data_IF_798521462055
#
_entry.id   IF_798521462055
#
_cell.length_a   1.000
_cell.length_b   1.000
_cell.length_c   1.000
_cell.angle_alpha   90.00
_cell.angle_beta   90.00
_cell.angle_gamma   90.00
#
_symmetry.space_group_name_H-M   'P 1'
#
loop_
_entity.id
_entity.type
_entity.pdbx_description
1 polymer ?
#
# COMPACT_ATOMS: atom_id res chain seq x y z
N UNK A 1 -8.63 23.89 -2.93
CA UNK A 1 -9.55 23.09 -2.83
C UNK A 1 -9.02 23.15 -1.41
N UNK A 2 -10.64 22.21 -1.19
CA UNK A 2 -11.31 21.48 0.61
C UNK A 2 -11.07 19.97 -0.19
N UNK A 3 -10.18 19.24 0.39
CA UNK A 3 -9.72 18.11 -0.44
C UNK A 3 -9.92 16.86 1.03
N UNK A 4 -11.11 16.04 0.91
CA UNK A 4 -11.40 14.80 1.71
C UNK A 4 -10.97 13.40 1.00
N UNK A 5 -9.67 12.78 1.73
CA UNK A 5 -8.82 11.65 1.73
C UNK A 5 -9.62 10.54 2.37
N UNK A 6 -9.99 9.32 2.11
CA UNK A 6 -10.44 8.16 2.90
C UNK A 6 -9.68 7.49 2.83
N UNK A 7 -9.75 6.55 4.31
CA UNK A 7 -8.51 5.32 4.80
C UNK A 7 -8.87 4.38 5.45
N UNK A 8 -7.62 3.83 6.11
CA UNK A 8 -8.10 2.56 7.15
C UNK A 8 -7.30 2.73 8.42
N UNK A 9 -6.89 4.10 8.76
CA UNK A 9 -5.88 4.41 9.45
C UNK A 9 -6.34 4.16 10.89
N UNK A 10 -7.67 4.49 11.40
CA UNK A 10 -8.60 3.94 12.52
C UNK A 10 -8.66 2.59 12.48
N UNK A 11 -9.03 1.68 11.65
CA UNK A 11 -9.80 0.65 11.48
C UNK A 11 -8.19 0.00 11.61
N UNK A 12 -7.06 -0.44 11.17
CA UNK A 12 -5.99 -0.64 11.32
C UNK A 12 -4.82 0.15 11.63
N UNK A 13 -4.36 0.21 12.91
CA UNK A 13 -3.39 1.31 13.78
C UNK A 13 -2.79 0.46 13.51
N UNK A 14 -1.65 0.48 12.26
CA UNK A 14 -0.68 -0.23 12.05
C UNK A 14 0.62 0.73 11.24
N UNK A 15 1.82 -0.21 11.57
CA UNK A 15 3.14 1.72 10.98
C UNK A 15 2.85 1.63 9.10
N UNK A 16 2.70 0.32 8.64
CA UNK A 16 2.63 0.39 6.89
C UNK A 16 1.41 0.66 6.47
N UNK A 17 -0.08 0.62 7.11
CA UNK A 17 -1.06 1.77 6.95
C UNK A 17 -0.91 2.74 7.01
N UNK A 18 -0.60 3.23 8.50
CA UNK A 18 -0.13 4.80 7.75
C UNK A 18 0.56 5.55 7.09
N UNK A 19 1.82 4.42 7.02
CA UNK A 19 2.30 4.76 5.80
C UNK A 19 1.48 4.98 4.11
N UNK A 20 0.94 4.15 4.14
CA UNK A 20 -0.19 3.80 2.65
C UNK A 20 -1.10 5.16 2.54
N UNK A 21 -2.15 5.94 3.58
CA UNK A 21 -2.43 6.84 3.19
C UNK A 21 -2.13 8.43 4.58
N UNK A 22 -1.47 8.43 4.84
CA UNK A 22 -1.24 10.01 5.35
C UNK A 22 0.13 10.47 4.30
N UNK A 23 0.67 9.77 3.16
CA UNK A 23 1.40 10.26 2.70
C UNK A 23 0.59 10.93 1.21
N UNK A 24 -0.92 10.32 1.36
CA UNK A 24 -1.73 11.52 0.10
C UNK A 24 -2.31 12.64 0.83
N UNK A 25 -2.26 12.84 2.11
CA UNK A 25 -2.63 14.05 2.78
C UNK A 25 -1.13 14.72 3.10
N UNK A 26 -0.15 14.55 3.03
CA UNK A 26 0.77 15.20 2.81
C UNK A 26 1.21 16.23 1.70
N UNK A 27 1.07 14.79 0.86
CA UNK A 27 1.33 15.75 -1.06
C UNK A 27 0.33 16.38 -0.98
N UNK A 28 -0.83 16.40 -0.79
CA UNK A 28 -2.13 17.28 -1.29
C UNK A 28 -2.13 18.17 -0.47
N UNK A 29 -1.50 18.14 1.31
CA UNK A 29 -1.32 19.46 1.99
C UNK A 29 0.58 20.61 1.26
N UNK A 30 0.75 19.77 0.37
CA UNK A 30 2.14 20.28 -0.09
C UNK A 30 2.09 21.23 -0.98
N UNK A 31 0.88 20.78 -1.90
CA UNK A 31 0.37 21.73 -3.29
C UNK A 31 -0.48 22.76 -2.42
N UNK A 32 -0.88 22.70 -1.05
CA UNK A 32 -1.07 24.55 -1.23
C UNK A 32 -3.00 23.81 -0.99
N UNK A 33 -3.51 22.36 -0.36
CA UNK A 33 -5.04 22.44 -0.01
C UNK A 33 -5.35 22.22 1.19
N UNK A 34 -6.32 22.36 1.48
CA UNK A 34 -7.65 22.48 3.02
C UNK A 34 -7.53 21.00 2.48
N UNK A 35 -6.73 19.65 3.49
CA UNK A 35 -6.63 18.37 3.20
C UNK A 35 -7.35 18.09 4.77
N UNK A 36 -8.24 17.03 4.43
CA UNK A 36 -8.85 16.03 5.74
C UNK A 36 -8.92 14.70 5.67
N UNK A 37 -8.97 13.85 6.57
CA UNK A 37 -8.95 12.27 6.62
C UNK A 37 -10.58 12.14 7.28
N UNK A 38 -10.83 11.31 6.30
CA UNK A 38 -12.86 10.87 6.79
C UNK A 38 -12.46 9.40 6.38
N UNK A 39 -12.34 8.80 7.92
CA UNK A 39 -12.56 7.17 7.60
C UNK A 39 -14.00 7.18 8.44
N UNK A 40 -14.67 6.36 7.68
CA UNK A 40 -16.10 5.31 7.95
C UNK A 40 -15.98 4.30 6.21
N UNK A 41 -15.67 3.21 6.78
CA UNK A 41 -15.14 1.74 6.11
C UNK A 41 -16.91 1.07 6.42
N UNK A 42 -17.46 1.29 7.78
CA UNK A 42 -18.74 0.30 8.17
C UNK A 42 -18.35 -0.88 9.12
N UNK A 43 -16.84 -0.68 8.51
CA UNK A 43 -16.17 -2.18 9.91
C UNK A 43 -15.65 -1.69 11.00
N UNK A 44 -15.63 -2.95 11.80
CA UNK A 44 -15.15 -2.75 13.38
C UNK A 44 -13.88 -2.47 13.30
N UNK A 45 -13.02 -1.78 14.13
CA UNK A 45 -11.78 -1.70 14.67
C UNK A 45 -11.04 -2.77 14.82
N UNK A 46 -9.83 -2.80 14.41
CA UNK A 46 -8.56 -4.20 14.56
C UNK A 46 -7.70 -3.70 15.99
N UNK A 47 -7.65 -4.43 17.05
CA UNK A 47 -7.05 -4.40 18.27
C UNK A 47 -5.66 -4.83 18.21
N UNK A 48 -4.51 -4.55 17.83
CA UNK A 48 -3.67 -5.35 17.73
C UNK A 48 -2.76 -5.98 18.78
N UNK A 49 -3.57 -5.77 20.02
CA UNK A 49 -3.00 -6.36 21.67
C UNK A 49 -3.39 -7.71 21.42
N UNK A 50 -4.78 -7.40 21.26
CA UNK A 50 -5.85 -9.02 21.21
C UNK A 50 -5.77 -9.57 20.05
N UNK A 51 -5.35 -8.96 19.09
CA UNK A 51 -5.02 -9.24 17.42
C UNK A 51 -6.62 -9.87 17.15
N UNK A 52 -7.41 -8.78 17.63
CA UNK A 52 -8.71 -9.62 16.97
C UNK A 52 -9.61 -8.32 16.79
N UNK A 53 -10.86 -7.69 15.78
CA UNK A 53 -11.69 -7.04 15.83
C UNK A 53 -12.53 -6.90 16.73
N UNK A 54 -12.83 -5.28 17.27
CA UNK A 54 -13.48 -5.19 18.62
C UNK A 54 -14.56 -4.62 18.38
N UNK A 55 -15.32 -3.94 19.45
CA UNK A 55 -16.39 -2.74 19.37
C UNK A 55 -15.98 -1.73 20.11
N UNK A 56 -15.05 -1.95 20.94
CA UNK A 56 -13.70 -0.70 21.40
C UNK A 56 -12.88 -0.11 20.89
N UNK A 57 -13.34 1.21 20.40
CA UNK A 57 -12.20 1.61 19.64
C UNK A 57 -10.92 2.83 20.23
N UNK A 58 -11.38 2.81 21.27
CA UNK A 58 -10.21 3.43 22.36
C UNK A 58 -8.87 3.45 21.78
N UNK A 59 -8.26 2.49 21.68
CA UNK A 59 -6.69 2.47 20.92
C UNK A 59 -6.82 2.63 19.67
N UNK A 60 -7.30 2.71 18.96
CA UNK A 60 -7.46 3.07 17.63
C UNK A 60 -7.36 4.59 17.49
N UNK A 61 -8.53 5.09 18.26
CA UNK A 61 -8.87 6.59 18.47
C UNK A 61 -7.44 7.25 19.04
N UNK A 62 -7.29 6.70 19.69
CA UNK A 62 -5.67 7.49 20.77
C UNK A 62 -4.71 7.25 19.43
N UNK A 63 -4.33 6.33 18.79
CA UNK A 63 -3.45 6.16 17.81
C UNK A 63 -3.18 7.15 16.78
N UNK A 64 -4.87 7.35 16.20
CA UNK A 64 -5.33 8.34 15.06
C UNK A 64 -5.05 9.39 15.34
N UNK A 65 -5.38 9.85 17.07
CA UNK A 65 -5.21 10.84 17.38
C UNK A 65 -3.38 11.77 17.39
N UNK A 66 -2.78 11.01 18.03
CA UNK A 66 -1.35 11.06 17.95
C UNK A 66 -0.66 11.11 16.82
N UNK A 67 -0.97 10.02 15.91
CA UNK A 67 -0.35 9.90 14.78
C UNK A 67 -0.80 11.70 13.74
N UNK A 68 -2.20 11.75 13.71
CA UNK A 68 -2.22 13.20 13.06
C UNK A 68 -1.87 14.47 13.79
N UNK A 69 -1.42 14.38 15.24
CA UNK A 69 -0.68 15.39 15.83
C UNK A 69 0.42 15.61 15.35
N UNK A 70 1.01 14.55 15.05
CA UNK A 70 2.54 14.57 14.48
C UNK A 70 2.75 15.19 13.35
N UNK A 71 1.80 14.23 12.67
CA UNK A 71 1.54 14.87 11.44
C UNK A 71 1.02 16.35 10.82
N UNK A 72 0.66 17.19 11.62
CA UNK A 72 0.10 18.57 12.02
C UNK A 72 -1.20 18.39 11.13
N UNK A 73 -2.24 17.13 11.32
CA UNK A 73 -3.86 17.26 11.55
C UNK A 73 -4.73 17.21 12.48
N UNK A 74 -3.56 17.47 13.47
CA UNK A 74 -4.67 17.45 15.07
C UNK A 74 -6.09 17.58 14.99
N UNK A 75 -6.71 18.52 14.10
CA UNK A 75 -8.11 19.39 14.08
C UNK A 75 -8.82 18.67 12.51
N UNK A 76 -7.90 17.49 11.57
CA UNK A 76 -8.36 17.69 10.35
C UNK A 76 -8.72 16.09 10.04
N UNK A 77 -8.96 15.76 10.99
CA UNK A 77 -9.39 13.69 11.09
C UNK A 77 -10.92 13.86 11.45
N UNK A 78 -11.36 12.56 10.85
CA UNK A 78 -12.45 12.21 11.54
C UNK A 78 -12.61 10.77 11.19
N UNK A 79 -12.96 9.94 12.19
CA UNK A 79 -13.38 9.01 12.20
C UNK A 79 -14.41 8.18 13.00
N UNK A 80 -15.38 7.37 12.40
CA UNK A 80 -16.50 6.96 12.68
C UNK A 80 -16.46 5.15 12.87
N UNK A 81 -16.88 5.14 14.22
CA UNK A 81 -16.41 3.64 14.82
C UNK A 81 -17.84 3.06 14.11
N UNK A 82 -17.15 1.95 12.92
CA UNK A 82 -18.30 0.99 12.56
C UNK A 82 -18.84 -0.23 13.29
N UNK A 83 -18.59 0.12 14.76
CA UNK A 83 -19.36 -1.39 15.55
C UNK A 83 -20.85 -0.68 16.42
N UNK A 84 -20.48 0.67 16.49
CA UNK A 84 -21.58 1.65 17.28
C UNK A 84 -22.04 2.88 16.45
N UNK A 85 -21.45 3.03 15.13
CA UNK A 85 -21.60 4.30 14.40
C UNK A 85 -21.16 5.85 15.23
N UNK A 86 -20.56 5.91 16.03
CA UNK A 86 -20.11 7.16 17.10
C UNK A 86 -19.25 7.84 16.33
N UNK A 87 -18.94 9.13 15.95
CA UNK A 87 -17.87 9.85 15.28
C UNK A 87 -16.94 10.14 16.48
N UNK A 88 -15.28 10.22 15.87
CA UNK A 88 -14.55 10.71 16.80
C UNK A 88 -13.50 12.06 16.28
N UNK A 89 -13.09 12.50 16.81
CA UNK A 89 -11.79 13.62 15.74
C UNK A 89 -13.17 14.97 15.71
N UNK A 90 -12.93 15.87 14.96
CA UNK A 90 -13.71 16.48 14.46
C UNK A 90 -15.27 16.50 14.52
N UNK A 91 -15.44 15.32 14.28
CA UNK A 91 -17.37 14.80 14.80
C UNK A 91 -18.15 14.97 13.62
N UNK A 92 -19.22 14.20 13.56
CA UNK A 92 -20.59 13.98 12.64
C UNK A 92 -20.20 14.94 11.95
N UNK A 93 -20.74 17.05 12.70
CA UNK A 93 -21.23 17.73 11.38
C UNK A 93 -19.88 18.19 10.62
N UNK A 94 -18.75 18.20 10.64
CA UNK A 94 -17.72 18.30 10.12
C UNK A 94 -17.58 17.08 9.11
N UNK A 95 -18.14 15.82 9.10
CA UNK A 95 -18.30 14.92 8.09
C UNK A 95 -18.91 15.03 7.33
N UNK A 96 -20.25 15.26 7.83
CA UNK A 96 -21.17 15.63 6.64
C UNK A 96 -21.45 17.16 5.86
N UNK A 97 -20.48 18.27 6.24
CA UNK A 97 -20.17 19.54 5.72
C UNK A 97 -18.98 19.06 4.94
N UNK A 98 -17.62 18.38 4.89
CA UNK A 98 -17.18 17.42 3.94
C UNK A 98 -17.43 16.61 2.79
N UNK A 99 -18.76 15.85 3.20
CA UNK A 99 -19.09 15.33 2.02
C UNK A 99 -20.24 15.96 0.82
N UNK A 100 -20.38 17.10 1.91
CA UNK A 100 -21.54 18.14 1.12
C UNK A 100 -21.00 19.04 0.23
N UNK A 101 -20.45 20.14 0.77
CA UNK A 101 -19.48 20.47 0.30
C UNK A 101 -17.78 20.55 0.13
N UNK A 102 -17.27 19.52 0.04
CA UNK A 102 -16.12 19.23 -0.47
C UNK A 102 -15.99 19.74 -2.01
N UNK A 103 -14.51 19.75 -2.24
CA UNK A 103 -14.11 19.74 -3.62
C UNK A 103 -13.96 18.68 -4.36
N UNK A 104 -13.20 17.84 -3.34
CA UNK A 104 -12.66 16.63 -3.55
C UNK A 104 -12.36 15.54 -2.95
N UNK A 105 -13.27 14.22 -3.78
CA UNK A 105 -13.42 13.09 -2.27
C UNK A 105 -12.00 12.29 -2.76
N UNK A 106 -11.32 11.58 -2.13
CA UNK A 106 -10.40 10.73 -2.58
C UNK A 106 -10.40 9.59 -1.75
N UNK A 107 -10.96 8.65 -2.68
CA UNK A 107 -11.39 7.62 -2.00
C UNK A 107 -10.12 5.77 -2.52
N UNK A 108 -8.94 5.97 -1.61
CA UNK A 108 -8.09 4.96 -1.18
C UNK A 108 -8.38 3.54 -1.29
N UNK A 109 -8.07 3.02 -1.99
CA UNK A 109 -8.14 1.40 -1.52
C UNK A 109 -9.88 1.01 -1.46
N UNK A 110 -10.56 1.42 -1.71
CA UNK A 110 -12.48 1.37 -1.38
C UNK A 110 -12.14 1.50 0.44
N UNK A 111 -11.30 1.80 1.12
CA UNK A 111 -11.69 2.42 2.30
C UNK A 111 -13.05 2.99 2.96
N UNK A 112 -13.39 4.30 1.87
CA UNK A 112 -14.82 4.98 1.91
C UNK A 112 -16.17 4.25 1.65
N UNK A 113 -16.71 3.83 2.57
CA UNK A 113 -18.35 3.21 1.78
C UNK A 113 -19.49 4.87 2.16
N UNK A 114 -19.43 4.96 3.12
CA UNK A 114 -19.76 6.71 3.09
C UNK A 114 -21.96 6.70 2.66
N UNK A 115 -22.32 5.67 3.84
CA UNK A 115 -23.45 5.47 3.08
C UNK A 115 -24.51 5.82 3.15
N UNK A 116 -24.31 6.98 4.50
CA UNK A 116 -24.70 7.92 4.64
C UNK A 116 -25.40 9.06 4.71
N UNK A 117 -24.25 9.72 3.95
CA UNK A 117 -23.96 11.12 3.40
C UNK A 117 -24.62 11.66 2.64
N UNK A 118 -24.93 12.72 2.17
CA UNK A 118 -25.87 13.56 1.09
C UNK A 118 -24.35 14.10 0.38
N UNK A 119 -24.42 13.67 -0.54
CA UNK A 119 -23.02 13.99 -1.50
C UNK A 119 -23.38 15.32 -2.20
N UNK A 120 -22.53 16.19 -2.31
CA UNK A 120 -22.08 17.30 -2.76
C UNK A 120 -21.29 17.76 -3.32
N UNK A 121 -19.93 16.65 -2.85
CA UNK A 121 -18.28 16.69 -3.59
C UNK A 121 -18.69 16.87 -4.78
N UNK A 122 -17.84 18.17 -5.15
CA UNK A 122 -17.68 18.56 -6.74
C UNK A 122 -17.05 17.10 -7.53
N UNK A 123 -16.20 16.69 -6.58
CA UNK A 123 -15.46 15.30 -7.91
C UNK A 123 -14.91 14.14 -6.98
N UNK A 124 -15.58 13.36 -7.52
CA UNK A 124 -15.05 11.82 -6.88
C UNK A 124 -14.05 10.89 -7.95
N UNK A 125 -12.88 10.48 -6.65
CA UNK A 125 -12.15 10.10 -7.21
C UNK A 125 -12.06 8.98 -6.71
N UNK A 126 -11.43 7.82 -7.28
CA UNK A 126 -10.92 6.30 -6.38
C UNK A 126 -9.83 5.96 -6.91
N UNK A 127 -8.82 5.26 -6.23
CA UNK A 127 -7.70 4.96 -6.16
C UNK A 127 -7.82 3.41 -5.77
N UNK A 128 -7.15 2.68 -6.86
CA UNK A 128 -6.86 0.78 -7.14
C UNK A 128 -5.71 0.71 -6.35
N UNK A 129 -5.65 -0.21 -4.90
CA UNK A 129 -4.37 -0.17 -4.94
C UNK A 129 -4.13 -1.71 -5.03
N UNK A 130 -4.93 -2.69 -5.53
CA UNK A 130 -5.36 -3.98 -5.44
C UNK A 130 -6.20 -4.65 -6.77
N UNK A 131 -5.01 -4.13 -8.34
CA UNK A 131 -5.04 -4.61 -9.02
C UNK A 131 -5.57 -6.24 -9.55
N UNK A 132 -6.37 -6.54 -10.36
CA UNK A 132 -6.87 -8.21 -10.74
C UNK A 132 -7.81 -8.59 -9.63
N UNK A 133 -7.58 -8.35 -8.36
CA UNK A 133 -8.63 -8.49 -7.92
C UNK A 133 -10.15 -7.51 -7.45
N UNK A 134 -9.49 -6.17 -7.73
CA UNK A 134 -10.37 -4.87 -7.47
C UNK A 134 -11.29 -5.07 -9.21
N UNK A 135 -10.59 -5.46 -10.11
CA UNK A 135 -11.33 -5.86 -11.48
C UNK A 135 -12.64 -6.74 -11.81
N UNK A 136 -11.68 -8.26 -10.95
CA UNK A 136 -12.69 -9.34 -10.92
C UNK A 136 -13.66 -9.18 -10.10
N UNK A 137 -13.86 -8.48 -8.77
CA UNK A 137 -14.93 -8.09 -7.55
C UNK A 137 -15.87 -7.25 -8.45
N UNK A 138 -15.50 -6.35 -9.19
CA UNK A 138 -16.29 -5.50 -9.91
C UNK A 138 -17.33 -6.39 -10.93
N UNK A 139 -16.87 -7.74 -11.44
CA UNK A 139 -17.90 -8.22 -12.68
C UNK A 139 -18.40 -9.48 -11.43
N UNK A 140 -18.21 -9.81 -10.01
CA UNK A 140 -19.18 -10.64 -9.61
C UNK A 140 -20.19 -9.98 -9.30
N UNK A 141 -21.47 -10.94 -9.79
CA UNK A 141 -22.81 -9.97 -9.47
C UNK A 141 -23.08 -9.99 -7.84
N UNK A 142 -22.22 -11.01 -6.84
CA UNK A 142 -22.25 -10.90 -5.19
C UNK A 142 -22.03 -9.60 -4.75
N UNK A 143 -21.03 -8.88 -5.55
CA UNK A 143 -20.14 -7.78 -5.09
C UNK A 143 -20.94 -6.19 -6.15
N UNK A 144 -22.03 -6.66 -6.16
CA UNK A 144 -22.90 -5.30 -6.95
C UNK A 144 -22.85 -4.27 -6.18
N UNK A 145 -23.24 -4.29 -4.81
CA UNK A 145 -22.99 -2.98 -3.99
C UNK A 145 -21.37 -2.20 -4.03
N UNK A 146 -20.48 -3.31 -4.05
CA UNK A 146 -19.25 -2.83 -3.88
C UNK A 146 -19.02 -2.10 -5.38
N UNK A 147 -19.46 -2.68 -6.84
CA UNK A 147 -19.16 -2.69 -8.11
C UNK A 147 -19.97 -0.85 -7.96
N UNK A 148 -21.37 -1.06 -7.49
CA UNK A 148 -22.24 0.20 -7.61
C UNK A 148 -20.98 1.64 -7.08
N UNK A 149 -20.23 1.34 -5.96
CA UNK A 149 -19.48 2.54 -5.31
C UNK A 149 -18.46 3.00 -5.52
N UNK A 150 -18.10 1.83 -6.40
CA UNK A 150 -16.49 2.31 -7.38
C UNK A 150 -16.96 3.06 -8.68
N UNK A 151 -17.89 2.30 -9.46
CA UNK A 151 -18.79 3.15 -10.59
C UNK A 151 -19.06 4.47 -10.34
N UNK A 152 -19.59 5.00 -8.98
CA UNK A 152 -19.96 6.13 -8.76
C UNK A 152 -19.01 7.38 -8.90
N UNK A 153 -17.71 7.01 -8.45
CA UNK A 153 -16.53 7.85 -8.95
C UNK A 153 -16.69 8.28 -10.44
N UNK A 154 -16.03 9.42 -10.27
CA UNK A 154 -15.60 10.31 -11.31
C UNK A 154 -14.28 9.96 -12.44
N UNK A 155 -13.75 9.65 -11.29
CA UNK A 155 -12.12 9.45 -11.93
C UNK A 155 -11.42 8.17 -10.85
N UNK A 156 -10.78 7.32 -12.10
CA UNK A 156 -10.48 5.83 -11.48
C UNK A 156 -9.15 6.02 -11.68
N UNK A 157 -8.34 5.72 -10.83
CA UNK A 157 -6.51 5.78 -10.57
C UNK A 157 -6.66 3.65 -10.75
N UNK A 158 -5.35 3.59 -10.61
CA UNK A 158 -4.93 2.16 -10.43
C UNK A 158 -3.30 2.39 -10.19
N UNK A 159 -2.57 1.41 -8.95
CA UNK A 159 -1.23 0.83 -9.03
C UNK A 159 -1.29 -0.04 -9.83
N UNK A 160 -2.47 -0.93 -10.56
CA UNK A 160 -2.03 -1.45 -11.91
C UNK A 160 -1.56 -0.63 -13.36
N UNK A 161 -0.44 -0.35 -13.17
CA UNK A 161 0.13 0.39 -14.71
C UNK A 161 0.21 -0.31 -15.96
N UNK A 162 0.04 -1.47 -15.28
CA UNK A 162 -0.57 -2.26 -17.06
C UNK A 162 -1.80 -2.93 -17.35
N UNK A 163 -3.02 -2.21 -16.67
CA UNK A 163 -4.21 -2.52 -16.73
C UNK A 163 -4.14 -1.97 -18.11
N UNK A 164 -5.11 -2.94 -18.71
CA UNK A 164 -5.80 -2.34 -19.93
C UNK A 164 -4.66 -2.47 -21.20
N UNK A 165 -3.50 -3.17 -20.91
CA UNK A 165 -2.47 -3.13 -22.00
C UNK A 165 -2.49 -4.68 -22.52
N UNK A 166 -1.98 -4.67 -23.61
CA UNK A 166 -2.16 -6.42 -24.16
C UNK A 166 -0.57 -7.17 -23.33
N UNK A 167 -1.24 -8.13 -23.05
CA UNK A 167 -0.94 -9.13 -21.91
C UNK A 167 -1.43 -8.97 -20.78
N UNK A 168 -2.35 -7.93 -20.09
CA UNK A 168 -2.32 -8.16 -18.69
C UNK A 168 -4.13 -9.00 -19.40
N UNK A 169 -3.97 -10.04 -17.87
CA UNK A 169 -5.38 -11.00 -17.66
C UNK A 169 -6.53 -10.31 -16.62
N UNK A 170 -5.93 -9.27 -16.08
CA UNK A 170 -7.01 -8.55 -15.49
C UNK A 170 -8.11 -7.92 -16.38
N UNK A 171 -10.10 -8.59 -16.13
CA UNK A 171 -10.89 -8.27 -17.14
C UNK A 171 -11.06 -6.71 -17.14
N UNK A 172 -11.68 -6.34 -18.51
CA UNK A 172 -12.00 -5.07 -18.21
C UNK A 172 -13.73 -4.62 -18.47
N UNK A 173 -13.31 -3.96 -17.08
CA UNK A 173 -14.58 -3.53 -16.09
C UNK A 173 -15.56 -2.53 -16.94
N UNK A 174 -15.42 -2.05 -17.90
CA UNK A 174 -15.82 -0.80 -18.71
C UNK A 174 -15.41 0.54 -17.75
N UNK A 175 -14.63 0.78 -16.77
CA UNK A 175 -13.58 1.41 -16.47
C UNK A 175 -12.72 2.40 -16.78
N UNK A 176 -12.58 3.31 -17.05
CA UNK A 176 -10.77 3.61 -18.21
C UNK A 176 -9.99 4.07 -16.34
N UNK A 177 -9.33 3.00 -16.67
CA UNK A 177 -8.31 2.97 -15.45
C UNK A 177 -7.17 4.12 -15.72
N UNK A 178 -6.82 4.98 -14.94
CA UNK A 178 -5.40 5.71 -15.14
C UNK A 178 -4.75 5.37 -14.29
N UNK A 179 -3.57 5.31 -14.74
CA UNK A 179 -1.88 4.89 -13.60
C UNK A 179 -1.89 6.15 -12.78
N UNK A 180 -1.05 5.78 -11.44
CA UNK A 180 -0.34 6.06 -10.58
C UNK A 180 0.29 4.99 -9.77
N UNK A 181 1.12 5.61 -8.86
CA UNK A 181 1.56 5.10 -8.18
C UNK A 181 1.33 5.51 -6.62
N UNK A 182 2.03 5.22 -5.29
CA UNK A 182 2.09 5.33 -3.88
C UNK A 182 2.81 6.97 -3.77
N UNK A 183 2.05 7.88 -3.75
CA UNK A 183 2.96 9.37 -3.34
C UNK A 183 4.05 8.78 -2.03
N UNK A 184 5.30 9.64 -2.23
CA UNK A 184 6.20 9.59 -0.63
C UNK A 184 6.33 10.98 -0.63
N UNK A 185 6.24 11.11 0.92
CA UNK A 185 6.57 12.47 1.50
C UNK A 185 8.00 12.15 2.09
N UNK A 186 8.81 12.81 0.87
CA UNK A 186 10.20 12.41 1.19
C UNK A 186 11.14 13.00 2.01
N UNK A 187 10.60 14.36 2.67
CA UNK A 187 10.82 14.56 4.10
C UNK A 187 10.76 13.84 5.40
N UNK A 188 10.09 12.99 5.19
CA UNK A 188 9.81 11.90 6.32
C UNK A 188 10.67 10.58 6.08
N UNK A 189 11.86 10.28 5.07
CA UNK A 189 11.78 9.42 4.51
C UNK A 189 13.29 9.78 3.82
N UNK A 190 13.82 10.65 5.02
CA UNK A 190 15.66 11.18 4.90
C UNK A 190 16.31 9.93 4.18
N UNK A 191 17.39 10.71 3.10
CA UNK A 191 18.11 9.52 2.82
C UNK A 191 18.94 9.31 3.71
N UNK A 192 19.60 7.91 3.78
CA UNK A 192 20.41 7.20 4.90
C UNK A 192 21.91 6.53 4.10
N UNK A 193 22.75 7.37 5.12
CA UNK A 193 23.97 7.14 3.95
C UNK A 193 24.96 6.67 5.53
N UNK A 194 24.66 5.59 6.13
CA UNK A 194 24.87 5.26 7.04
C UNK A 194 25.30 3.90 6.69
N UNK A 195 26.22 2.81 7.05
CA UNK A 195 26.58 1.75 7.05
C UNK A 195 25.07 0.76 7.25
N UNK A 196 24.69 0.54 6.23
CA UNK A 196 23.65 -0.52 6.83
C UNK A 196 23.61 -2.03 7.51
N UNK A 197 22.84 -2.61 8.29
CA UNK A 197 22.87 -3.78 8.62
C UNK A 197 22.91 -4.75 7.77
N UNK A 198 23.92 -6.06 7.64
CA UNK A 198 23.93 -6.73 5.79
C UNK A 198 23.03 -7.87 6.14
N UNK A 199 21.69 -6.78 6.08
CA UNK A 199 20.51 -8.31 5.45
C UNK A 199 19.30 -7.39 4.70
N UNK A 200 18.92 -8.20 3.80
CA UNK A 200 17.76 -7.86 2.53
C UNK A 200 16.68 -8.13 3.79
N UNK A 201 15.79 -7.19 3.78
CA UNK A 201 14.02 -7.44 4.71
C UNK A 201 12.82 -7.16 3.37
N UNK A 202 11.95 -7.75 4.25
CA UNK A 202 10.79 -7.52 3.35
C UNK A 202 9.45 -7.41 4.61
N UNK A 203 8.48 -6.83 4.77
CA UNK A 203 6.79 -6.74 5.52
C UNK A 203 6.13 -7.20 4.60
N UNK A 204 5.32 -8.46 5.15
CA UNK A 204 4.17 -8.82 4.09
C UNK A 204 3.19 -9.53 5.02
N UNK A 205 1.57 -9.64 4.28
CA UNK A 205 0.88 -10.94 5.18
C UNK A 205 1.41 -12.26 4.16
N UNK A 206 1.33 -13.36 4.64
CA UNK A 206 1.31 -14.56 4.04
C UNK A 206 -0.13 -14.59 3.05
N UNK A 207 -1.05 -14.70 3.55
CA UNK A 207 -2.10 -14.56 2.67
C UNK A 207 -3.53 -13.71 3.25
N UNK A 208 -3.37 -12.60 3.00
CA UNK A 208 -4.45 -11.47 3.21
C UNK A 208 -5.31 -11.86 3.16
N UNK A 209 -6.31 -12.65 1.97
CA UNK A 209 -7.24 -12.72 2.23
C UNK A 209 -8.06 -14.27 0.84
N UNK A 210 -8.45 -14.53 0.74
CA UNK A 210 -9.22 -15.72 -0.41
C UNK A 210 -8.52 -15.51 -1.08
N UNK A 211 -8.31 -17.06 -2.03
CA UNK A 211 -8.39 -16.50 -3.61
C UNK A 211 -9.21 -16.19 -4.29
N UNK A 212 -8.97 -15.63 -5.31
CA UNK A 212 -10.60 -15.12 -6.51
C UNK A 212 -10.33 -16.12 -7.67
N UNK A 213 -11.47 -16.21 -8.59
CA UNK A 213 -11.36 -17.36 -9.55
C UNK A 213 -11.90 -16.74 -10.75
N UNK A 214 -11.29 -16.34 -11.65
CA UNK A 214 -11.81 -15.60 -13.17
C UNK A 214 -11.15 -16.59 -14.08
N UNK A 215 -12.07 -16.41 -15.37
CA UNK A 215 -11.96 -18.07 -16.19
C UNK A 215 -11.70 -19.22 -16.12
N UNK A 216 -11.84 -19.69 -14.72
CA UNK A 216 -11.62 -20.93 -14.59
C UNK A 216 -9.80 -20.96 -14.22
N UNK A 217 -9.41 -20.13 -13.93
CA UNK A 217 -7.87 -19.44 -13.18
C UNK A 217 -8.23 -19.31 -11.62
N UNK A 218 -7.49 -19.79 -10.60
CA UNK A 218 -6.91 -19.16 -9.52
C UNK A 218 -5.80 -17.80 -9.81
N UNK A 219 -6.18 -16.95 -9.12
CA UNK A 219 -5.47 -15.99 -8.36
C UNK A 219 -5.55 -15.46 -6.84
N UNK A 220 -4.37 -15.82 -6.56
CA UNK A 220 -3.96 -15.95 -5.18
C UNK A 220 -3.29 -15.11 -4.48
N UNK A 221 -2.64 -15.04 -3.25
CA UNK A 221 -1.97 -14.47 -2.52
C UNK A 221 -0.73 -14.68 -2.40
N UNK A 222 0.46 -14.28 -1.84
CA UNK A 222 1.93 -14.30 -1.60
C UNK A 222 2.08 -15.83 -1.46
N UNK A 223 1.39 -16.49 -0.79
CA UNK A 223 1.02 -18.15 -0.19
C UNK A 223 2.03 -18.85 -1.43
N UNK A 224 1.36 -19.13 -2.76
CA UNK A 224 1.76 -19.35 -3.52
C UNK A 224 2.81 -18.46 -4.28
N UNK A 225 3.49 -17.41 -4.38
CA UNK A 225 4.23 -17.23 -4.92
C UNK A 225 5.82 -17.43 -4.00
N UNK A 226 5.41 -17.26 -3.09
CA UNK A 226 6.60 -18.17 -2.13
C UNK A 226 7.53 -19.54 -2.28
N UNK A 227 5.87 -19.89 -2.46
CA UNK A 227 6.44 -21.52 -2.74
C UNK A 227 7.56 -21.69 -3.80
N UNK A 228 7.91 -20.67 -4.73
CA UNK A 228 8.60 -20.33 -6.21
C UNK A 228 10.36 -20.13 -5.28
N UNK A 229 10.37 -19.52 -4.09
CA UNK A 229 11.67 -18.95 -3.50
C UNK A 229 11.47 -19.31 -2.05
N UNK A 230 11.12 -20.36 -1.55
CA UNK A 230 11.00 -20.21 -0.14
C UNK A 230 12.82 -21.23 0.33
N UNK A 231 13.92 -21.48 -1.21
CA UNK A 231 14.84 -22.29 -0.95
C UNK A 231 15.80 -20.93 -0.86
N UNK A 232 15.66 -19.61 -1.04
CA UNK A 232 16.32 -19.16 -1.51
C UNK A 232 17.87 -18.40 -0.61
N UNK A 233 17.50 -18.08 0.73
CA UNK A 233 18.59 -18.74 1.82
C UNK A 233 19.50 -19.66 1.69
N UNK A 234 19.14 -20.73 1.25
CA UNK A 234 19.85 -22.12 0.41
C UNK A 234 20.66 -21.42 -0.52
N UNK A 235 20.72 -20.29 -1.40
CA UNK A 235 21.46 -20.29 -2.79
C UNK A 235 22.24 -19.18 -2.80
N UNK A 236 22.54 -18.13 -1.54
CA UNK A 236 22.68 -16.72 -1.08
C UNK A 236 23.29 -16.91 0.22
N UNK A 237 24.23 -15.91 0.27
CA UNK A 237 24.76 -15.89 1.71
C UNK A 237 24.50 -14.56 2.24
N UNK A 238 23.56 -13.64 1.71
CA UNK A 238 22.44 -12.56 2.24
C UNK A 238 21.83 -13.04 3.46
N UNK A 239 21.93 -12.56 4.45
CA UNK A 239 20.93 -13.00 5.33
C UNK A 239 19.44 -12.25 4.64
N UNK A 240 18.33 -12.77 5.17
CA UNK A 240 16.75 -12.71 4.47
C UNK A 240 15.84 -12.60 5.46
N UNK A 241 15.43 -11.33 6.14
CA UNK A 241 14.62 -11.47 6.92
C UNK A 241 12.71 -10.99 6.59
N UNK A 242 12.08 -11.03 7.26
CA UNK A 242 10.66 -11.17 6.84
C UNK A 242 9.91 -10.46 8.31
N UNK A 243 9.05 -9.52 8.43
CA UNK A 243 8.12 -9.52 9.14
C UNK A 243 7.12 -9.88 8.46
N UNK A 244 6.35 -10.73 9.29
CA UNK A 244 5.57 -11.57 8.10
C UNK A 244 4.44 -12.25 9.50
N UNK A 245 2.96 -11.15 8.78
CA UNK A 245 1.97 -11.46 9.79
C UNK A 245 1.24 -12.71 8.79
N UNK A 246 0.26 -13.31 9.40
CA UNK A 246 -0.03 -14.39 9.03
C UNK A 246 -1.71 -13.96 7.60
N UNK A 247 -2.33 -13.16 8.29
CA UNK A 247 -3.87 -12.82 7.10
C UNK A 247 -4.84 -13.97 7.20
N UNK A 248 -6.22 -13.85 6.88
CA UNK A 248 -7.28 -15.01 6.78
C UNK A 248 -7.20 -16.12 5.88
N UNK A 249 -6.13 -16.17 4.57
CA UNK A 249 -5.84 -17.27 3.91
C UNK A 249 -5.65 -18.16 4.37
N UNK A 250 -4.34 -18.77 3.90
CA UNK A 250 -3.42 -20.34 4.33
C UNK A 250 -2.81 -19.94 4.99
N UNK A 251 -2.37 -21.29 6.42
CA UNK A 251 -1.77 -21.16 7.45
C UNK A 251 -0.09 -20.73 7.06
N UNK A 252 0.46 -19.57 7.31
CA UNK A 252 1.86 -19.37 7.17
C UNK A 252 2.82 -20.72 7.87
N UNK A 253 3.78 -21.11 7.03
CA UNK A 253 4.76 -22.10 7.35
C UNK A 253 6.30 -21.48 8.20
N UNK A 254 5.64 -21.06 9.16
CA UNK A 254 6.74 -20.31 9.88
C UNK A 254 8.07 -21.05 10.37
N UNK A 255 8.17 -22.47 10.68
CA UNK A 255 9.04 -23.33 11.19
C UNK A 255 9.78 -23.70 10.11
N UNK A 256 8.85 -24.36 8.82
CA UNK A 256 9.64 -25.23 7.73
C UNK A 256 10.63 -23.41 7.06
N UNK A 257 9.57 -22.62 6.84
CA UNK A 257 10.64 -21.16 6.07
C UNK A 257 12.08 -21.09 7.37
N UNK A 258 11.97 -20.93 8.55
CA UNK A 258 12.75 -20.82 9.32
C UNK A 258 13.96 -22.18 8.96
N UNK A 259 13.76 -23.17 9.15
CA UNK A 259 14.75 -24.33 8.66
C UNK A 259 15.23 -24.01 7.52
N UNK A 260 14.69 -23.59 6.30
CA UNK A 260 15.84 -22.85 5.51
C UNK A 260 16.18 -21.39 4.94
N UNK A 261 16.32 -21.12 6.31
CA UNK A 261 17.37 -20.43 6.70
C UNK A 261 16.90 -18.76 6.53
N UNK A 262 15.45 -19.16 6.44
CA UNK A 262 14.88 -17.03 6.70
C UNK A 262 14.58 -16.63 8.10
N UNK A 263 15.00 -15.74 8.63
CA UNK A 263 14.46 -14.97 9.65
C UNK A 263 12.83 -14.26 9.53
N UNK A 264 11.89 -15.07 10.45
CA UNK A 264 10.97 -14.91 10.63
C UNK A 264 10.39 -13.79 11.90
N UNK A 265 10.20 -12.63 12.12
CA UNK A 265 9.40 -11.70 12.46
C UNK A 265 7.86 -11.52 12.81
N UNK A 266 7.51 -11.19 13.83
CA UNK A 266 6.10 -10.76 14.40
C UNK A 266 6.07 -9.45 13.97
N UNK A 267 4.90 -9.42 12.99
CA UNK A 267 4.83 -7.96 12.66
C UNK A 267 4.41 -6.65 13.91
N UNK A 268 3.36 -7.78 14.63
CA UNK A 268 2.88 -6.53 15.77
C UNK A 268 3.54 -6.72 16.77
N UNK A 269 4.91 -7.22 16.81
CA UNK A 269 6.04 -7.42 17.77
C UNK A 269 6.96 -5.76 17.08
N UNK A 270 7.36 -6.10 16.53
CA UNK A 270 8.71 -5.01 15.92
C UNK A 270 8.11 -3.89 14.58
N UNK A 271 6.81 -3.87 14.52
CA UNK A 271 6.51 -2.81 13.64
C UNK A 271 5.24 -2.28 14.34
N UNK A 272 4.80 -1.83 15.59
CA UNK A 272 3.78 -1.51 16.16
C UNK A 272 3.12 -0.21 15.48
N UNK A 273 4.08 0.56 15.11
CA UNK A 273 3.70 2.03 14.74
C UNK A 273 4.14 2.57 13.68
N UNK A 274 4.61 3.41 13.14
CA UNK A 274 4.29 4.19 11.82
C UNK A 274 6.32 4.58 12.18
N UNK A 275 6.91 4.74 13.19
CA UNK A 275 8.02 4.82 13.66
C UNK A 275 9.26 3.62 13.35
N UNK A 276 7.97 2.62 13.94
CA UNK A 276 8.92 1.37 14.10
C UNK A 276 9.11 0.81 12.61
N UNK A 277 8.09 1.21 12.11
CA UNK A 277 8.01 0.92 10.60
C UNK A 277 8.99 1.08 9.67
N UNK A 278 9.58 2.69 9.82
CA UNK A 278 9.86 3.43 9.02
C UNK A 278 11.70 3.00 9.89
N UNK A 279 11.84 2.81 10.95
CA UNK A 279 13.38 2.20 11.46
C UNK A 279 13.51 0.86 10.86
N UNK A 280 12.54 -0.08 11.24
CA UNK A 280 12.79 -1.35 10.47
C UNK A 280 13.22 -1.12 9.12
N UNK A 281 12.65 -0.24 8.05
CA UNK A 281 13.16 -0.40 6.59
C UNK A 281 14.16 0.87 6.77
N UNK A 282 14.72 1.49 7.21
CA UNK A 282 16.01 2.33 7.52
C UNK A 282 17.08 1.50 7.72
N UNK A 283 16.72 0.62 8.58
CA UNK A 283 18.36 -0.31 9.29
C UNK A 283 18.55 -1.50 8.20
N UNK A 284 17.80 -1.42 7.36
CA UNK A 284 17.79 -2.78 6.14
C UNK A 284 19.10 -2.64 5.45
N UNK A 285 19.62 -3.12 4.67
CA UNK A 285 20.46 -2.80 3.82
C UNK A 285 19.74 -2.83 2.70
N UNK A 286 19.12 -3.36 1.79
CA UNK A 286 17.87 -3.91 0.60
C UNK A 286 16.55 -4.64 1.29
N UNK A 287 15.41 -4.47 -0.37
CA UNK A 287 14.61 -4.96 0.11
C UNK A 287 14.67 -6.37 -0.51
N UNK A 288 14.05 -7.67 -0.29
CA UNK A 288 13.70 -8.42 -0.78
C UNK A 288 12.19 -9.13 -0.85
N UNK A 289 11.39 -8.94 -2.64
CA UNK A 289 10.04 -9.11 -1.64
C UNK A 289 9.56 -9.83 -3.44
N UNK A 290 8.54 -10.22 -3.05
CA UNK A 290 7.44 -10.88 -3.48
C UNK A 290 5.91 -9.98 -3.99
N UNK A 291 5.60 -10.48 -5.26
CA UNK A 291 3.94 -9.92 -5.09
C UNK A 291 3.10 -10.77 -4.86
N UNK A 292 1.56 -10.35 -4.76
CA UNK A 292 0.56 -11.56 -4.57
C UNK A 292 0.42 -12.27 -6.13
N UNK A 293 0.38 -13.51 -6.09
CA UNK A 293 -0.19 -14.26 -7.02
C UNK A 293 -0.92 -13.38 -8.66
N UNK A 294 -2.13 -12.88 -8.20
CA UNK A 294 -2.92 -12.24 -8.26
C UNK A 294 -2.16 -11.32 -9.35
N UNK A 295 -0.97 -10.41 -8.81
CA UNK A 295 -0.48 -9.62 -9.93
C UNK A 295 0.32 -10.47 -10.80
N UNK A 296 1.09 -11.39 -10.46
CA UNK A 296 2.06 -11.75 -11.23
C UNK A 296 1.66 -12.37 -12.41
N UNK A 297 0.75 -13.27 -12.02
CA UNK A 297 -0.31 -13.70 -13.38
C UNK A 297 -0.93 -13.32 -13.88
N UNK A 298 -1.77 -12.32 -13.35
CA UNK A 298 -2.31 -11.31 -13.96
C UNK A 298 -1.81 -10.26 -14.75
N UNK A 299 -0.72 -10.14 -14.52
CA UNK A 299 0.58 -9.39 -15.14
C UNK A 299 0.15 -7.87 -15.35
N UNK A 300 -0.44 -7.16 -13.85
CA UNK A 300 -0.73 -6.43 -13.91
C UNK A 300 -0.18 -4.82 -13.98
N UNK A 301 1.30 -4.88 -13.55
CA UNK A 301 2.19 -3.87 -13.19
C UNK A 301 2.10 -3.48 -12.16
N UNK A 302 1.68 -4.26 -11.14
CA UNK A 302 1.43 -3.76 -9.51
C UNK A 302 3.15 -3.75 -9.20
N UNK A 303 3.64 -2.19 -7.82
CA UNK A 303 4.55 -1.94 -8.00
C UNK A 303 3.81 -1.59 -6.19
N UNK A 304 5.02 -2.17 -5.32
CA UNK A 304 4.58 -1.88 -3.77
C UNK A 304 4.50 -0.41 -3.30
N UNK A 305 3.79 -0.37 -2.27
CA UNK A 305 3.83 1.15 -1.94
C UNK A 305 4.89 1.01 -0.86
N UNK A 306 5.55 -0.46 -0.17
CA UNK A 306 6.53 -0.24 0.57
C UNK A 306 7.92 -0.31 -0.25
N UNK A 307 7.89 -0.72 -1.12
CA UNK A 307 9.26 -0.79 -2.54
C UNK A 307 9.44 0.92 -2.51
N UNK A 308 8.49 1.47 -2.47
CA UNK A 308 8.92 3.04 -2.73
C UNK A 308 9.39 3.65 -1.53
N UNK A 309 8.86 3.12 -0.28
CA UNK A 309 9.53 3.51 0.67
C UNK A 309 11.19 3.39 1.33
N UNK A 310 11.42 1.98 0.99
CA UNK A 310 13.14 1.84 0.84
C UNK A 310 13.91 2.59 -0.33
N UNK A 311 12.89 3.00 -1.28
CA UNK A 311 13.61 3.35 -2.41
C UNK A 311 13.65 4.94 -1.95
N UNK A 312 12.53 6.02 -1.56
CA UNK A 312 12.83 7.25 -0.48
C UNK A 312 14.18 6.95 0.25
N UNK A 313 14.06 5.90 1.11
CA UNK A 313 15.30 5.89 1.74
C UNK A 313 16.97 5.80 1.57
N UNK A 314 17.17 5.85 -0.14
CA UNK A 314 18.11 5.18 -0.91
C UNK A 314 18.64 3.58 -0.57
N UNK A 315 17.51 2.58 0.02
CA UNK A 315 17.68 1.40 0.25
C UNK A 315 17.09 0.70 -1.19
N UNK A 316 18.15 -0.29 -2.10
CA UNK A 316 17.61 -0.65 -3.27
C UNK A 316 16.85 -1.84 -3.09
N UNK A 317 16.14 -1.86 -3.90
CA UNK A 317 15.16 -3.62 -3.73
C UNK A 317 15.05 -4.42 -4.79
N UNK A 318 15.09 -5.28 -4.45
CA UNK A 318 14.85 -6.82 -5.64
C UNK A 318 13.50 -7.11 -5.69
N UNK A 319 12.51 -6.91 -6.15
CA UNK A 319 11.32 -7.27 -6.16
C UNK A 319 10.61 -8.12 -7.14
N UNK A 320 9.58 -8.88 -7.28
CA UNK A 320 9.05 -9.92 -7.99
C UNK A 320 8.59 -9.23 -9.28
N UNK A 321 8.76 -9.35 -10.72
CA UNK A 321 8.13 -8.89 -11.92
C UNK A 321 6.41 -8.94 -11.83
N UNK A 322 5.49 -7.61 -12.51
CA UNK A 322 4.24 -7.87 -12.11
C UNK A 322 3.98 -7.40 -13.46
N UNK A 323 5.30 -6.69 -14.58
CA UNK A 323 4.65 -6.11 -15.83
C UNK A 323 5.07 -4.38 -15.33
N UNK A 324 5.29 -4.33 -14.01
CA UNK A 324 5.68 -2.81 -13.52
C UNK A 324 7.03 -2.29 -14.38
N UNK A 325 7.72 -3.23 -14.52
CA UNK A 325 9.72 -2.98 -15.56
C UNK A 325 9.36 -2.30 -17.04
N UNK A 326 7.70 -2.27 -17.53
CA UNK A 326 7.54 -1.61 -18.47
C UNK A 326 7.31 -0.57 -18.61
N UNK A 327 6.88 0.44 -17.03
CA UNK A 327 6.88 1.74 -17.13
C UNK A 327 7.93 2.55 -15.47
N UNK A 328 8.49 1.87 -14.84
CA UNK A 328 9.14 2.21 -14.07
C UNK A 328 10.29 1.79 -14.49
N UNK A 329 11.67 2.64 -14.72
CA UNK A 329 12.60 2.12 -14.47
C UNK A 329 13.33 0.84 -13.68
N UNK A 330 14.01 -0.54 -14.25
CA UNK A 330 14.38 -1.41 -13.67
C UNK A 330 16.11 -1.56 -13.90
N UNK A 331 16.87 -2.18 -12.97
CA UNK A 331 18.28 -1.96 -13.22
C UNK A 331 19.21 -1.90 -12.02
N UNK A 332 19.44 -0.41 -11.82
CA UNK A 332 19.59 0.21 -11.10
C UNK A 332 18.64 0.76 -10.27
N UNK A 333 19.06 0.63 -8.54
CA UNK A 333 18.76 1.09 -7.60
C UNK A 333 16.71 -0.22 -7.40
N UNK A 334 16.27 -0.30 -8.27
CA UNK A 334 15.56 -1.31 -7.87
C UNK A 334 15.62 -2.58 -8.74
N UNK A 335 15.78 -4.31 -8.68
CA UNK A 335 16.11 -5.21 -9.54
C UNK A 335 14.33 -5.85 -9.88
N UNK A 336 14.69 -6.55 -10.78
CA UNK A 336 13.46 -7.53 -10.75
C UNK A 336 13.92 -8.85 -11.31
N UNK A 337 13.03 -9.81 -11.10
CA UNK A 337 13.17 -11.49 -11.10
C UNK A 337 11.73 -11.48 -10.89
N UNK A 338 12.16 -12.91 -12.00
CA UNK A 338 11.15 -14.13 -12.10
C UNK A 338 11.38 -15.49 -11.94
N UNK A 339 12.79 -15.62 -12.03
CA UNK A 339 12.91 -16.96 -11.44
C UNK A 339 13.97 -17.14 -10.13
N UNK A 340 13.84 -17.55 -9.51
CA UNK A 340 15.00 -18.25 -8.46
C UNK A 340 16.49 -17.45 -8.67
N UNK A 341 16.47 -18.26 -10.05
CA UNK A 341 18.42 -17.72 -10.60
C UNK A 341 18.43 -16.02 -11.01
N UNK A 342 17.50 -15.51 -11.24
CA UNK A 342 17.75 -14.29 -11.42
C UNK A 342 17.24 -13.06 -9.83
N UNK A 343 16.92 -13.90 -8.94
CA UNK A 343 16.62 -13.45 -7.43
C UNK A 343 18.09 -13.68 -7.23
N UNK A 344 18.37 -14.42 -7.34
CA UNK A 344 20.28 -15.14 -6.34
C UNK A 344 20.69 -13.60 -7.48
N UNK A 345 21.48 -13.99 -8.48
CA UNK A 345 21.94 -12.61 -9.45
C UNK A 345 21.97 -11.12 -8.91
N UNK A 346 20.42 -10.85 -8.96
CA UNK A 346 20.07 -9.78 -8.30
C UNK A 346 20.27 -9.27 -6.71
N UNK A 347 20.15 -10.47 -6.00
CA UNK A 347 20.79 -9.56 -4.45
C UNK A 347 22.32 -9.74 -4.81
N UNK A 348 23.31 -10.53 -5.57
CA UNK A 348 24.52 -10.66 -5.73
C UNK A 348 24.72 -8.99 -6.16
N UNK A 349 24.33 -8.39 -7.33
CA UNK A 349 24.37 -7.51 -7.92
C UNK A 349 24.62 -6.43 -6.80
N UNK A 350 23.58 -6.41 -6.45
CA UNK A 350 23.11 -4.84 -5.16
C UNK A 350 23.86 -4.95 -4.32
N UNK A 351 24.88 -6.42 -4.19
CA UNK A 351 26.03 -6.36 -2.85
C UNK A 351 26.93 -6.15 -3.29
N UNK A 352 27.58 -6.25 -4.74
CA UNK A 352 28.59 -6.14 -5.36
C UNK A 352 28.88 -4.79 -5.65
N UNK A 353 27.51 -4.27 -6.11
CA UNK A 353 27.42 -2.39 -6.77
C UNK A 353 26.75 -1.49 -5.58
N UNK A 354 26.58 -1.85 -4.45
CA UNK A 354 25.44 -0.99 -3.32
C UNK A 354 25.33 0.46 -3.72
N UNK A 355 26.55 0.80 -3.68
CA UNK A 355 26.69 2.48 -3.41
C UNK A 355 25.97 2.83 -4.64
N UNK A 356 26.36 2.29 -5.80
CA UNK A 356 25.46 2.27 -7.20
C UNK A 356 23.97 2.40 -7.37
N UNK A 357 23.56 1.39 -6.63
CA UNK A 357 22.56 1.01 -6.60
C UNK A 357 21.85 2.28 -5.36
N UNK A 358 22.43 2.59 -4.00
CA UNK A 358 21.59 3.18 -3.32
C UNK A 358 21.54 4.42 -3.90
N UNK A 359 22.25 5.01 -4.39
CA UNK A 359 22.06 6.43 -5.36
C UNK A 359 21.02 6.55 -6.40
N UNK A 360 21.06 5.22 -7.33
CA UNK A 360 19.77 5.25 -8.27
C UNK A 360 18.19 5.09 -7.71
N UNK A 361 18.23 4.21 -6.31
CA UNK A 361 17.08 4.15 -5.72
C UNK A 361 16.09 5.47 -5.18
N UNK A 362 17.81 6.11 -4.46
CA UNK A 362 16.52 7.50 -3.87
C UNK A 362 16.51 8.22 -5.53
N UNK A 363 17.05 8.34 -6.29
CA UNK A 363 17.02 9.08 -7.51
C UNK A 363 15.21 8.75 -8.22
N UNK A 364 15.36 7.04 -8.16
CA UNK A 364 13.55 6.88 -8.23
C UNK A 364 12.95 7.35 -7.41
N UNK A 365 12.92 7.69 -6.43
CA UNK A 365 12.15 7.84 -5.76
C UNK A 365 11.69 9.35 -5.73
N UNK A 366 12.47 9.86 -5.99
CA UNK A 366 12.68 11.42 -6.21
C UNK A 366 11.60 11.52 -7.81
N UNK A 367 12.38 11.15 -8.61
CA UNK A 367 11.91 11.23 -9.84
C UNK A 367 9.97 10.60 -10.23
N UNK A 368 9.64 9.61 -9.33
CA UNK A 368 8.76 8.76 -9.81
C UNK A 368 7.62 8.68 -8.70
N UNK A 369 8.12 8.92 -7.09
CA UNK A 369 7.14 8.50 -6.16
C UNK A 369 7.07 10.00 -5.06
N UNK A 370 7.90 11.05 -5.59
CA UNK A 370 7.78 12.72 -4.83
C UNK A 370 6.27 12.39 -4.48
N UNK A 371 5.56 12.84 -2.97
CA UNK A 371 4.30 13.23 -3.03
C UNK A 371 3.78 14.00 -3.98
N UNK A 372 3.97 15.35 -3.88
CA UNK A 372 3.46 16.57 -4.16
C UNK A 372 3.43 16.17 -5.96
N UNK A 373 4.50 15.84 -6.85
CA UNK A 373 4.36 15.01 -7.77
C UNK A 373 3.29 13.87 -8.51
N UNK A 374 2.81 13.21 -7.42
CA UNK A 374 2.02 12.25 -7.71
C UNK A 374 0.90 12.65 -7.34
N UNK A 375 0.37 13.54 -6.23
CA UNK A 375 -0.72 13.81 -5.95
C UNK A 375 -1.09 15.06 -7.12
N UNK A 376 -0.29 15.90 -7.61
CA UNK A 376 -0.24 16.43 -8.50
C UNK A 376 -1.09 16.00 -10.00
N UNK A 377 -0.24 15.46 -10.15
CA UNK A 377 -0.48 14.17 -11.59
C UNK A 377 -2.01 14.01 -11.37
N UNK A 378 -2.30 13.09 -9.88
CA UNK A 378 -3.54 12.88 -10.04
C UNK A 378 -4.77 14.09 -10.56
N UNK A 379 -4.56 15.17 -9.57
CA UNK A 379 -5.27 16.11 -10.13
C UNK A 379 -5.55 16.77 -11.36
N UNK A 380 -4.31 16.98 -12.13
CA UNK A 380 -3.82 17.12 -13.76
C UNK A 380 -5.06 15.91 -14.24
N UNK A 381 -4.75 14.61 -14.21
CA UNK A 381 -5.54 13.66 -14.80
C UNK A 381 -6.55 13.56 -14.86
N UNK A 382 -7.39 14.30 -13.36
CA UNK A 382 -8.34 14.15 -13.46
C UNK A 382 -9.40 15.67 -13.59
N UNK A 383 -8.84 16.35 -14.10
CA UNK A 383 -9.05 17.64 -14.67
C UNK A 383 -9.57 18.90 -14.01
N UNK A 384 -8.52 18.92 -12.46
CA UNK A 384 -8.39 19.96 -11.49
C UNK A 384 -7.64 20.65 -11.12
N UNK A 385 -6.48 20.27 -12.07
CA UNK A 385 -4.88 20.70 -12.36
C UNK A 385 -5.23 22.62 -12.82
#
# INVERSE_FOLDING_TARGET
MRIVVTGLLGQYAFGGVTWDYIQYLLGFRALGHDVWYLEDSGSWPYDPIEQTLTDDCTYNVNYLKGMMAEFGFDDRWIYRNGADGKFHGAGEAAARDLIKNGDLLVNVSSAGWLNDYDFGVKHKMFIDGDPMFTQVNLLDPKNAKYAGVVRDHDSHFSFGLHLGMPGCLAPETGIRWKRTVQPIALDYWPLQTDDAPDRFTTVMNWASYLPIEWEGRPYGQKDLEFQKFKRLPELTPQHLEMAMGQGIGSKRPTEELRALGWTILEPDVVLPDHHTYREFLRTSKAEWSIAKHGYVAGHTGWFSCRTACYLALGRPAVVQETGWSEYLPAGDGVLTFTTMEEAVAAIADVNDHYAEHQAAARALAEQYFEAKKVCGDLLLQAGLG
#
